data_IF_665381190297
#
_entry.id   IF_665381190297
#
_cell.length_a   1.000
_cell.length_b   1.000
_cell.length_c   1.000
_cell.angle_alpha   90.00
_cell.angle_beta   90.00
_cell.angle_gamma   90.00
#
_symmetry.space_group_name_H-M   'P 1'
#
loop_
_entity.id
_entity.type
_entity.pdbx_description
1 polymer ?
#
# COMPACT_ATOMS: atom_id res chain seq x y z
N UNK A 1 31.15 2.36 -2.80
CA UNK A 1 30.44 2.89 -1.97
C UNK A 1 28.89 2.61 -2.98
N UNK A 2 28.14 1.38 -2.03
CA UNK A 2 26.94 1.29 -2.29
C UNK A 2 25.79 1.71 -3.15
N UNK A 3 25.29 1.17 -4.04
CA UNK A 3 24.09 2.44 -4.52
C UNK A 3 22.80 2.33 -3.94
N UNK A 4 22.62 3.34 -3.30
CA UNK A 4 21.47 3.74 -2.65
C UNK A 4 19.99 2.86 -3.24
N UNK A 5 19.93 2.02 -3.04
CA UNK A 5 17.91 1.74 -3.76
C UNK A 5 17.30 2.52 -3.94
N UNK A 6 16.25 2.34 -4.68
CA UNK A 6 15.16 3.16 -5.11
C UNK A 6 14.34 4.21 -4.13
N UNK A 7 14.11 4.58 -3.53
CA UNK A 7 12.72 5.93 -3.30
C UNK A 7 11.76 5.05 -3.38
N UNK A 8 10.63 4.23 -3.00
CA UNK A 8 9.60 3.69 -3.61
C UNK A 8 8.46 4.75 -3.66
N UNK A 9 9.15 6.09 -3.41
CA UNK A 9 8.06 7.67 -4.37
C UNK A 9 8.18 7.60 -6.10
N UNK A 10 9.91 7.48 -6.15
CA UNK A 10 10.00 7.75 -7.15
C UNK A 10 10.05 6.27 -8.43
N UNK A 11 10.08 4.93 -7.39
CA UNK A 11 9.56 4.10 -8.41
C UNK A 11 7.88 4.46 -8.34
N UNK A 12 7.24 4.38 -7.44
CA UNK A 12 5.74 5.02 -7.92
C UNK A 12 5.78 5.80 -9.19
N UNK A 13 6.14 6.95 -9.24
CA UNK A 13 6.46 8.24 -10.28
C UNK A 13 7.00 7.48 -11.48
N UNK A 14 7.82 6.71 -11.65
CA UNK A 14 8.33 5.94 -13.12
C UNK A 14 7.20 4.88 -13.36
N UNK A 15 6.88 3.97 -11.97
CA UNK A 15 6.13 3.14 -12.93
C UNK A 15 4.71 3.74 -13.65
N UNK A 16 4.05 4.74 -12.58
CA UNK A 16 3.20 5.70 -13.56
C UNK A 16 3.42 5.98 -14.35
N UNK A 17 4.25 6.27 -15.14
CA UNK A 17 5.09 7.02 -16.51
C UNK A 17 5.42 6.32 -17.83
N UNK A 18 5.22 4.10 -17.35
CA UNK A 18 6.32 3.39 -18.24
C UNK A 18 5.56 2.55 -18.29
N UNK A 19 4.66 2.08 -17.27
CA UNK A 19 3.53 0.80 -17.14
C UNK A 19 2.77 0.61 -15.88
N UNK A 20 1.95 0.23 -15.99
CA UNK A 20 0.82 -0.15 -15.12
C UNK A 20 1.35 -1.08 -14.20
N UNK A 21 1.80 -1.25 -12.96
CA UNK A 21 2.32 -1.88 -11.79
C UNK A 21 1.06 -3.18 -12.08
N UNK A 22 1.92 -4.33 -11.69
CA UNK A 22 1.44 -5.77 -11.67
C UNK A 22 0.55 -5.55 -10.56
N UNK A 23 -0.65 -6.36 -10.12
CA UNK A 23 -1.54 -7.13 -8.87
C UNK A 23 -0.44 -7.38 -7.83
N UNK A 24 0.45 -8.25 -8.62
CA UNK A 24 1.37 -9.00 -8.05
C UNK A 24 2.51 -8.48 -7.09
N UNK A 25 2.95 -7.29 -7.82
CA UNK A 25 3.27 -6.53 -7.36
C UNK A 25 3.05 -5.35 -6.13
N UNK A 26 1.70 -4.90 -6.27
CA UNK A 26 0.96 -4.07 -5.86
C UNK A 26 0.59 -5.01 -4.15
N UNK A 27 0.20 -6.53 -4.13
CA UNK A 27 -0.29 -6.73 -3.25
C UNK A 27 1.07 -6.88 -2.21
N UNK A 28 2.33 -7.73 -2.98
CA UNK A 28 3.85 -7.66 -2.62
C UNK A 28 3.78 -6.79 -1.94
N UNK A 29 4.05 -5.79 -2.37
CA UNK A 29 3.91 -4.22 -1.49
C UNK A 29 3.23 -3.99 -0.06
N UNK A 30 2.11 -4.19 -0.21
CA UNK A 30 1.06 -3.51 0.33
C UNK A 30 1.30 -4.72 1.68
N UNK A 31 1.54 -6.11 1.37
CA UNK A 31 2.28 -7.15 2.36
C UNK A 31 2.95 -6.25 3.07
N UNK A 32 4.25 -6.09 2.67
CA UNK A 32 5.44 -5.56 3.23
C UNK A 32 4.99 -4.30 4.19
N UNK A 33 4.80 -3.31 3.54
CA UNK A 33 4.33 -2.27 4.06
C UNK A 33 3.14 -2.69 5.54
N UNK A 34 2.10 -3.50 5.49
CA UNK A 34 1.60 -3.61 6.71
C UNK A 34 1.96 -4.72 7.54
N UNK A 35 3.21 -5.65 7.08
CA UNK A 35 4.56 -5.98 8.17
C UNK A 35 5.23 -5.18 8.74
N UNK A 36 5.77 -4.07 8.05
CA UNK A 36 6.27 -2.74 8.89
C UNK A 36 6.01 -2.33 9.35
N UNK A 37 4.60 -1.51 9.40
CA UNK A 37 3.82 -1.19 10.01
C UNK A 37 3.21 -1.49 11.33
N UNK A 38 2.61 -2.94 11.34
CA UNK A 38 2.40 -3.87 12.25
C UNK A 38 3.37 -3.86 13.18
N UNK A 39 4.69 -4.07 12.68
CA UNK A 39 6.20 -4.19 13.89
C UNK A 39 5.94 -3.14 14.83
N UNK A 40 6.35 -2.16 13.97
CA UNK A 40 6.13 -0.54 14.93
C UNK A 40 4.84 -0.55 16.03
N UNK A 41 3.24 -0.86 15.23
CA UNK A 41 2.39 -0.78 16.49
C UNK A 41 2.05 -1.29 17.76
N UNK A 42 3.03 -3.12 17.03
CA UNK A 42 3.40 -3.80 18.21
C UNK A 42 4.09 -3.44 19.55
N UNK A 43 4.97 -2.48 18.57
CA UNK A 43 5.90 -1.89 20.31
C UNK A 43 5.56 -0.98 20.35
N UNK A 44 4.16 -0.01 20.49
CA UNK A 44 2.92 0.79 20.90
C UNK A 44 3.83 2.23 20.29
N UNK A 45 4.48 2.33 19.26
CA UNK A 45 4.58 3.35 18.01
C UNK A 45 3.80 3.10 16.89
N UNK A 46 3.14 4.88 17.23
CA UNK A 46 2.41 5.26 15.57
C UNK A 46 3.17 5.87 14.89
N UNK A 47 3.28 6.19 13.88
CA UNK A 47 4.27 6.88 12.92
C UNK A 47 3.71 8.03 12.43
N UNK A 48 2.34 8.38 12.07
CA UNK A 48 1.91 9.69 12.20
C UNK A 48 1.96 10.39 10.75
N UNK A 49 2.49 10.44 9.96
CA UNK A 49 3.44 10.69 8.56
C UNK A 49 3.90 9.51 7.71
N UNK A 50 3.18 8.76 7.35
CA UNK A 50 3.45 7.17 6.01
C UNK A 50 2.66 7.81 5.04
N UNK A 51 3.71 7.81 3.97
CA UNK A 51 3.91 8.48 2.71
C UNK A 51 4.75 7.18 1.72
N UNK A 52 4.38 7.54 0.63
CA UNK A 52 5.49 6.49 -0.18
C UNK A 52 7.06 6.80 0.06
N UNK A 53 7.67 8.12 0.53
CA UNK A 53 9.18 8.27 0.47
C UNK A 53 9.62 7.53 1.86
N UNK A 54 8.61 7.09 2.80
CA UNK A 54 9.05 6.69 4.38
C UNK A 54 9.54 4.99 3.94
N UNK A 55 9.72 4.33 2.46
CA UNK A 55 9.77 3.50 2.19
C UNK A 55 10.58 3.21 0.97
N UNK A 56 11.70 2.17 1.59
CA UNK A 56 12.60 2.09 0.93
C UNK A 56 13.06 0.68 0.09
N UNK A 57 13.16 0.31 -1.19
CA UNK A 57 13.36 -0.94 -1.85
C UNK A 57 14.62 -1.49 -1.51
N UNK A 58 15.01 -2.22 -0.78
CA UNK A 58 16.54 -2.87 -0.54
C UNK A 58 16.61 -4.31 -1.04
N UNK A 59 17.15 -4.68 -1.83
CA UNK A 59 17.42 -6.18 -1.67
C UNK A 59 16.26 -6.60 -2.25
N UNK A 60 14.92 -5.83 -3.13
CA UNK A 60 13.85 -6.84 -3.27
C UNK A 60 12.51 -6.47 -2.29
N UNK A 61 12.99 -5.97 -0.75
CA UNK A 61 12.24 -6.02 0.13
C UNK A 61 12.17 -4.83 0.81
N UNK A 62 10.44 -3.86 1.45
CA UNK A 62 10.45 -3.15 1.24
C UNK A 62 10.37 -2.63 3.02
N UNK A 63 11.53 -1.73 3.01
CA UNK A 63 12.03 -0.97 4.67
C UNK A 63 11.21 0.08 5.07
N UNK A 64 11.17 0.25 6.01
CA UNK A 64 10.41 1.60 6.88
C UNK A 64 11.60 2.16 7.16
N UNK A 65 12.00 3.54 6.42
CA UNK A 65 13.45 4.49 6.83
C UNK A 65 13.07 5.36 7.69
N UNK A 66 12.03 5.68 8.13
CA UNK A 66 11.55 6.69 8.93
C UNK A 66 10.57 6.21 9.90
N UNK A 67 10.93 6.83 11.22
CA UNK A 67 9.86 5.99 12.48
C UNK A 67 9.06 7.37 12.76
N UNK A 68 8.97 8.62 12.30
CA UNK A 68 8.53 9.87 12.16
C UNK A 68 8.24 9.70 13.79
N UNK A 69 9.46 10.29 14.39
CA UNK A 69 9.38 10.91 15.97
C UNK A 69 8.36 12.80 15.65
N UNK A 70 7.38 11.79 16.29
CA UNK A 70 6.26 13.18 15.80
C UNK A 70 7.00 14.29 15.72
N UNK A 71 6.62 14.95 14.97
CA UNK A 71 6.78 16.62 14.36
C UNK A 71 5.77 17.20 15.58
N UNK A 72 5.75 17.63 16.75
CA UNK A 72 5.60 18.16 17.63
C UNK A 72 4.69 19.05 17.16
N UNK A 73 3.59 19.56 16.26
CA UNK A 73 3.45 21.10 15.10
C UNK A 73 2.85 21.53 16.15
N UNK A 74 3.27 22.13 17.15
CA UNK A 74 3.05 23.11 18.33
C UNK A 74 2.29 24.76 17.76
N UNK A 75 1.99 24.51 16.10
CA UNK A 75 2.33 25.93 15.32
C UNK A 75 0.65 25.96 14.84
N UNK A 76 0.05 26.84 15.29
CA UNK A 76 -1.22 27.29 14.91
C UNK A 76 -1.86 26.47 13.29
N UNK A 77 -2.59 26.04 13.08
CA UNK A 77 -3.12 25.22 12.13
C UNK A 77 -2.62 25.88 10.65
N UNK A 78 -3.06 27.32 10.26
CA UNK A 78 -2.84 28.35 9.31
C UNK A 78 -1.24 28.31 9.16
N UNK A 79 -0.49 27.79 9.86
CA UNK A 79 1.06 28.03 10.14
C UNK A 79 1.48 26.25 9.51
N UNK A 80 0.45 25.39 9.89
CA UNK A 80 0.95 24.04 10.01
C UNK A 80 0.71 23.54 8.28
N UNK A 81 -0.43 24.25 7.97
CA UNK A 81 -1.17 23.79 6.76
C UNK A 81 -0.34 24.69 5.53
N UNK A 82 0.36 25.60 5.87
CA UNK A 82 0.87 26.63 4.85
C UNK A 82 2.50 25.80 4.31
N UNK A 83 2.96 25.55 5.55
CA UNK A 83 4.07 25.13 5.68
C UNK A 83 4.15 23.38 4.86
N UNK A 84 3.20 22.56 5.36
CA UNK A 84 2.84 21.37 4.83
C UNK A 84 3.15 20.95 3.54
N UNK A 85 3.76 20.57 2.95
CA UNK A 85 3.93 19.80 1.49
C UNK A 85 2.90 19.72 0.68
N UNK A 86 2.36 20.22 -0.58
CA UNK A 86 1.12 19.79 -0.76
C UNK A 86 1.04 17.83 -1.07
N UNK A 87 2.21 17.35 -1.04
CA UNK A 87 2.29 15.95 -1.82
C UNK A 87 2.01 15.33 -0.20
N UNK A 88 2.42 15.87 0.99
CA UNK A 88 2.34 14.90 2.05
C UNK A 88 0.94 14.79 2.92
N UNK A 89 0.01 16.63 2.50
CA UNK A 89 -1.26 16.56 2.89
C UNK A 89 -2.39 15.57 1.85
N UNK A 90 -1.58 14.63 1.08
CA UNK A 90 -2.40 13.61 0.40
C UNK A 90 -2.72 12.38 1.39
N UNK A 91 -2.04 12.06 2.05
CA UNK A 91 -1.90 11.06 2.98
C UNK A 91 -1.92 11.56 4.56
N UNK A 92 -2.69 12.43 4.63
CA UNK A 92 -2.74 12.55 6.38
C UNK A 92 -4.80 12.29 6.62
N UNK A 93 -4.81 11.88 7.47
CA UNK A 93 -5.75 11.41 7.95
C UNK A 93 -6.62 12.49 8.60
N UNK A 94 -7.86 12.42 8.52
CA UNK A 94 -9.03 13.41 9.37
C UNK A 94 -8.95 14.54 10.45
N UNK A 95 -8.70 12.81 11.32
CA UNK A 95 -8.87 13.26 12.39
C UNK A 95 -7.71 14.25 13.13
N UNK A 96 -6.12 13.94 12.10
CA UNK A 96 -4.80 14.73 12.53
C UNK A 96 -4.93 15.80 11.83
N UNK A 97 -5.70 16.31 11.30
CA UNK A 97 -6.10 17.45 10.78
C UNK A 97 -6.98 18.37 11.69
N UNK A 98 -7.63 17.93 12.06
CA UNK A 98 -8.75 18.42 13.12
C UNK A 98 -8.18 18.35 14.90
N UNK A 99 -7.24 17.44 15.20
CA UNK A 99 -6.21 17.44 15.99
C UNK A 99 -5.50 19.31 16.38
N UNK A 100 -4.96 19.72 14.72
CA UNK A 100 -4.45 20.61 14.93
C UNK A 100 -5.02 22.20 15.21
N UNK A 101 -6.59 22.32 14.72
CA UNK A 101 -7.20 23.41 15.17
C UNK A 101 -7.65 23.20 15.83
N UNK A 102 -7.81 22.12 17.40
CA UNK A 102 -8.77 22.18 18.68
C UNK A 102 -7.79 22.44 19.81
N UNK A 103 -5.96 23.12 19.60
CA UNK A 103 -5.54 23.87 20.76
C UNK A 103 -5.96 25.20 20.96
N UNK A 104 -7.22 25.67 20.05
CA UNK A 104 -7.26 27.26 20.66
C UNK A 104 -8.51 26.80 21.59
N UNK A 105 -7.94 26.98 23.20
CA UNK A 105 -8.61 27.23 24.24
C UNK A 105 -10.13 27.39 24.63
N UNK A 106 -10.88 26.14 24.60
CA UNK A 106 -12.39 25.65 25.14
C UNK A 106 -12.17 24.77 26.07
N UNK A 107 -12.24 24.63 27.57
CA UNK A 107 -12.14 23.56 27.84
C UNK A 107 -13.92 23.14 28.11
N UNK A 108 -14.02 22.94 27.07
CA UNK A 108 -15.58 22.15 27.02
C UNK A 108 -15.81 21.75 25.73
N UNK A 109 -16.19 20.36 26.13
CA UNK A 109 -16.20 19.32 25.09
C UNK A 109 -15.23 17.81 24.54
N UNK A 110 -14.92 17.02 25.53
CA UNK A 110 -14.56 15.91 25.28
C UNK A 110 -14.70 14.87 24.00
N UNK A 111 -13.86 15.77 22.82
CA UNK A 111 -13.92 15.08 21.79
C UNK A 111 -12.49 15.03 20.86
N UNK A 112 -11.43 14.97 21.34
CA UNK A 112 -9.85 15.33 21.11
C UNK A 112 -9.67 13.92 20.58
N UNK A 113 -10.08 14.14 19.08
CA UNK A 113 -9.47 12.92 17.87
C UNK A 113 -7.93 12.61 18.06
N UNK A 114 -7.82 12.41 18.74
CA UNK A 114 -5.86 11.87 19.26
C UNK A 114 -5.48 10.99 18.17
N UNK A 115 -4.52 11.37 17.64
CA UNK A 115 -3.93 10.24 16.43
C UNK A 115 -3.74 9.59 16.45
N UNK A 116 -3.38 8.39 16.57
CA UNK A 116 -3.86 6.76 16.82
C UNK A 116 -3.38 6.10 15.70
N UNK A 117 -3.15 4.36 15.94
CA UNK A 117 -2.88 3.66 15.08
C UNK A 117 -3.63 3.35 13.88
N UNK A 118 -4.77 3.86 13.63
CA UNK A 118 -5.90 3.71 12.66
C UNK A 118 -5.72 5.11 11.89
N UNK A 119 -4.89 6.12 11.90
CA UNK A 119 -4.19 7.24 11.25
C UNK A 119 -3.14 6.69 10.45
N UNK A 120 -1.96 6.03 11.05
CA UNK A 120 -1.55 5.56 10.11
C UNK A 120 -2.65 4.09 8.99
N UNK A 121 -3.36 3.16 9.26
CA UNK A 121 -4.24 3.03 8.53
C UNK A 121 -4.99 3.65 7.26
N UNK A 122 -5.28 5.20 7.44
CA UNK A 122 -5.69 5.69 6.39
C UNK A 122 -4.73 5.88 5.78
N UNK A 123 -3.55 6.17 6.31
CA UNK A 123 -2.41 6.52 5.13
C UNK A 123 -1.99 5.53 4.19
N UNK A 124 -1.64 4.41 4.92
CA UNK A 124 -1.53 3.03 3.77
C UNK A 124 -2.89 3.02 2.91
N UNK A 125 -4.21 3.20 3.22
CA UNK A 125 -5.34 3.40 2.30
C UNK A 125 -5.27 4.06 1.10
N UNK A 126 -4.21 5.61 1.39
CA UNK A 126 -4.20 6.69 0.50
C UNK A 126 -3.23 6.17 -0.42
N UNK A 127 -2.12 5.47 0.02
CA UNK A 127 -0.99 5.33 -0.37
C UNK A 127 -1.39 3.68 -1.49
N UNK A 128 -1.87 2.70 -1.07
CA UNK A 128 -2.82 1.50 -1.84
C UNK A 128 -3.54 2.21 -2.87
N UNK A 129 -4.47 2.94 -2.46
CA UNK A 129 -5.03 4.15 -3.55
C UNK A 129 -4.76 4.45 -4.43
N UNK A 130 -3.08 4.84 -3.99
CA UNK A 130 -1.86 5.64 -5.40
C UNK A 130 -1.55 3.99 -6.00
N UNK A 131 -1.44 3.20 -5.55
CA UNK A 131 -0.82 1.84 -5.95
C UNK A 131 -1.84 1.54 -7.16
N UNK A 132 -3.11 0.93 -6.98
CA UNK A 132 -4.50 0.82 -8.00
C UNK A 132 -4.94 1.80 -8.74
N UNK A 133 -5.18 2.94 -8.76
CA UNK A 133 -5.25 4.01 -9.15
C UNK A 133 -4.09 5.41 -10.22
N UNK A 134 -2.99 5.20 -9.48
CA UNK A 134 -1.88 5.99 -10.02
C UNK A 134 -2.07 7.47 -9.37
N UNK A 135 -2.95 7.64 -8.47
CA UNK A 135 -3.00 8.88 -7.96
C UNK A 135 -3.67 8.77 -6.23
N UNK A 136 -3.41 9.72 -5.60
CA UNK A 136 -4.17 9.57 -4.29
C UNK A 136 -5.62 10.25 -4.35
N UNK A 137 -6.50 9.98 -3.31
CA UNK A 137 -8.13 10.34 -3.11
C UNK A 137 -8.22 11.77 -3.34
N UNK A 138 -7.58 12.27 -2.77
CA UNK A 138 -7.91 14.35 -3.49
C UNK A 138 -6.81 14.83 -4.23
N UNK A 139 -6.17 14.03 -4.63
CA UNK A 139 -5.08 14.37 -5.58
C UNK A 139 -5.61 15.92 -6.47
N UNK A 140 -6.33 15.49 -6.91
CA UNK A 140 -7.20 16.53 -8.49
C UNK A 140 -7.41 18.19 -7.59
N UNK A 141 -7.01 18.20 -5.99
CA UNK A 141 -7.74 19.59 -5.31
C UNK A 141 -6.17 20.20 -4.87
N UNK A 142 -6.06 21.28 -5.87
CA UNK A 142 -4.74 21.74 -5.65
C UNK A 142 -4.82 22.99 -4.57
N UNK A 143 -5.67 23.15 -4.06
CA UNK A 143 -5.70 24.18 -2.81
C UNK A 143 -5.23 23.30 -1.62
N UNK A 144 -4.52 23.85 -0.83
CA UNK A 144 -4.37 23.16 0.63
C UNK A 144 -5.32 22.86 1.18
N UNK A 145 -6.16 24.39 1.58
CA UNK A 145 -6.91 24.50 2.52
C UNK A 145 -8.09 24.04 1.59
N UNK A 146 -8.78 24.27 0.48
CA UNK A 146 -9.56 22.94 -0.08
C UNK A 146 -9.35 21.65 0.12
N UNK A 147 -8.45 21.09 0.09
CA UNK A 147 -8.10 19.94 -0.06
C UNK A 147 -8.08 19.38 1.84
N UNK A 148 -7.77 20.00 2.51
CA UNK A 148 -8.42 19.93 3.38
C UNK A 148 -9.28 19.63 4.17
N UNK A 149 -10.39 20.69 3.57
CA UNK A 149 -11.80 20.55 3.59
C UNK A 149 -12.62 19.39 3.30
N UNK A 150 -11.92 19.18 2.19
CA UNK A 150 -12.64 18.06 1.52
C UNK A 150 -11.99 16.48 2.38
N UNK A 151 -10.94 16.58 2.99
CA UNK A 151 -10.13 15.60 3.58
C UNK A 151 -11.15 15.07 5.17
N UNK A 152 -11.49 16.32 5.23
CA UNK A 152 -12.32 16.74 6.65
C UNK A 152 -13.48 16.60 6.82
N UNK A 153 -14.06 16.28 5.25
CA UNK A 153 -15.70 16.60 5.17
C UNK A 153 -16.24 14.88 5.09
N UNK A 154 -16.83 14.85 6.48
CA UNK A 154 -17.67 13.43 6.10
C UNK A 154 -18.91 13.10 4.88
N UNK A 155 -19.10 13.98 4.57
CA UNK A 155 -20.19 13.97 3.37
C UNK A 155 -19.13 13.65 1.74
N UNK A 156 -18.27 14.11 2.03
CA UNK A 156 -17.78 14.08 0.35
C UNK A 156 -17.03 12.47 0.49
N UNK A 157 -17.48 11.55 -0.95
CA UNK A 157 -17.17 10.34 -1.26
C UNK A 157 -16.24 10.23 -2.08
N UNK A 158 -15.02 9.03 -1.44
CA UNK A 158 -14.36 9.10 -1.95
C UNK A 158 -14.38 7.93 -3.18
N UNK A 159 -14.39 8.09 -4.70
CA UNK A 159 -14.23 6.98 -5.43
C UNK A 159 -13.96 5.98 -5.68
N UNK A 160 -14.01 5.12 -5.62
CA UNK A 160 -13.69 3.91 -5.88
C UNK A 160 -13.81 3.15 -7.31
N UNK A 161 -13.59 3.50 -8.23
CA UNK A 161 -13.88 2.93 -9.64
C UNK A 161 -13.58 1.22 -10.08
N UNK A 162 -14.32 0.78 -9.69
CA UNK A 162 -14.81 -0.75 -10.60
C UNK A 162 -13.02 -1.27 -11.91
N UNK A 163 -13.13 -0.06 -13.00
CA UNK A 163 -12.34 0.03 -13.95
C UNK A 163 -11.12 0.91 -13.87
N UNK A 164 -10.17 0.62 -14.32
CA UNK A 164 -9.14 1.30 -14.79
C UNK A 164 -8.98 1.21 -16.06
N UNK A 165 -8.88 2.55 -16.77
CA UNK A 165 -8.76 2.67 -18.29
C UNK A 165 -7.18 2.79 -18.17
N UNK A 166 -6.31 1.97 -19.03
CA UNK A 166 -4.88 1.93 -19.41
C UNK A 166 -4.88 3.51 -20.35
N UNK A 167 -3.37 4.46 -20.28
CA UNK A 167 -3.12 5.58 -20.47
C UNK A 167 -3.33 5.59 -22.52
N UNK A 168 -3.05 4.95 -22.51
CA UNK A 168 -3.22 4.51 -24.62
C UNK A 168 -5.04 4.35 -24.23
N UNK A 169 -5.74 4.73 -23.47
CA UNK A 169 -7.58 4.22 -23.89
C UNK A 169 -7.53 2.81 -24.63
N UNK A 170 -7.05 2.08 -24.62
CA UNK A 170 -7.00 0.95 -25.38
C UNK A 170 -8.03 -0.29 -24.34
N UNK A 171 -7.15 -0.40 -23.07
CA UNK A 171 -7.15 -1.26 -21.78
C UNK A 171 -7.74 -0.84 -21.08
N UNK A 172 -9.02 -2.00 -20.56
CA UNK A 172 -9.80 -1.43 -19.58
C UNK A 172 -9.33 -2.72 -18.45
N UNK A 173 -8.83 -2.05 -17.30
CA UNK A 173 -8.37 -3.47 -16.49
C UNK A 173 -9.22 -3.82 -15.62
N UNK A 174 -10.22 -4.41 -14.94
CA UNK A 174 -10.62 -4.38 -13.74
C UNK A 174 -10.23 -4.44 -12.79
N UNK A 175 -10.22 -3.81 -11.75
CA UNK A 175 -9.95 -3.71 -10.15
C UNK A 175 -10.40 -4.64 -9.70
N UNK A 176 -9.82 -5.40 -8.62
CA UNK A 176 -10.04 -6.58 -7.74
C UNK A 176 -10.87 -6.01 -6.67
N UNK A 177 -11.91 -6.82 -6.80
CA UNK A 177 -13.15 -6.29 -5.96
C UNK A 177 -12.78 -6.49 -4.66
N UNK A 178 -11.84 -7.23 -4.05
CA UNK A 178 -11.18 -7.26 -2.77
C UNK A 178 -10.28 -6.43 -2.43
N UNK A 179 -9.46 -5.56 -3.43
CA UNK A 179 -8.77 -4.35 -3.11
C UNK A 179 -9.52 -2.88 -2.66
N UNK A 180 -10.74 -2.57 -3.86
CA UNK A 180 -11.57 -1.71 -3.63
C UNK A 180 -12.38 -1.93 -1.88
N UNK A 181 -12.68 -2.86 -1.79
CA UNK A 181 -13.33 -3.19 -0.09
C UNK A 181 -12.06 -2.93 0.86
N UNK A 182 -11.21 -3.27 0.42
CA UNK A 182 -10.21 -2.82 1.48
C UNK A 182 -9.72 -1.48 1.65
N UNK A 183 -9.60 -0.93 0.47
CA UNK A 183 -9.25 0.61 0.31
C UNK A 183 -10.60 0.94 0.65
N UNK A 184 -12.07 1.12 0.60
CA UNK A 184 -12.95 1.32 0.97
C UNK A 184 -12.90 1.71 2.99
N UNK A 185 -13.04 0.14 3.64
CA UNK A 185 -12.70 0.29 4.99
C UNK A 185 -11.17 0.71 5.67
N UNK A 186 -9.96 1.00 4.51
CA UNK A 186 -8.92 2.13 5.25
C UNK A 186 -9.46 3.51 5.44
N UNK A 187 -10.42 3.72 4.06
CA UNK A 187 -10.44 5.20 3.80
C UNK A 187 -12.00 5.55 4.78
N UNK A 188 -12.51 4.83 5.54
CA UNK A 188 -13.36 5.58 6.21
C UNK A 188 -13.49 6.91 7.12
N UNK A 189 -13.97 7.84 7.21
CA UNK A 189 -13.63 9.12 7.66
C UNK A 189 -13.68 8.89 9.67
N UNK A 190 -14.41 7.87 10.22
CA UNK A 190 -14.41 7.62 11.60
C UNK A 190 -12.98 6.44 11.50
N UNK A 191 -12.35 6.66 12.33
CA UNK A 191 -10.95 6.23 12.90
C UNK A 191 -11.74 4.55 13.58
N UNK A 192 -13.01 4.60 14.11
CA UNK A 192 -13.53 3.51 14.56
C UNK A 192 -14.07 2.56 13.90
N UNK A 193 -14.21 2.60 12.92
CA UNK A 193 -14.49 1.54 11.98
C UNK A 193 -13.58 0.91 10.98
N UNK A 194 -12.54 1.87 11.28
CA UNK A 194 -10.76 1.60 10.08
C UNK A 194 -10.43 -0.10 10.75
N UNK A 195 -10.22 -1.14 10.02
CA UNK A 195 -9.21 -2.40 10.40
C UNK A 195 -8.11 -1.47 11.03
N UNK A 196 -7.55 -2.36 11.91
CA UNK A 196 -6.28 -2.35 12.40
C UNK A 196 -5.30 -3.51 11.22
N UNK A 197 -3.47 -3.08 11.21
CA UNK A 197 -2.74 -3.50 10.29
C UNK A 197 -2.74 -4.97 10.17
N UNK A 198 -2.93 -5.51 11.23
CA UNK A 198 -3.14 -7.32 12.09
C UNK A 198 -4.48 -7.75 11.13
N UNK A 199 -5.41 -7.32 11.21
CA UNK A 199 -6.80 -7.24 10.53
C UNK A 199 -6.80 -7.78 9.19
N UNK A 200 -5.82 -6.33 9.00
CA UNK A 200 -5.68 -6.49 7.06
C UNK A 200 -4.38 -7.43 6.69
N UNK A 201 -3.93 -7.68 7.52
CA UNK A 201 -3.04 -9.09 6.77
C UNK A 201 -3.66 -10.18 7.24
N UNK A 202 -4.75 -10.67 7.81
CA UNK A 202 -5.51 -11.75 7.46
C UNK A 202 -6.56 -11.96 6.54
N UNK A 203 -6.19 -10.61 5.73
CA UNK A 203 -7.08 -10.48 4.15
C UNK A 203 -6.73 -11.51 3.50
N UNK A 204 -7.51 -12.25 2.58
CA UNK A 204 -7.41 -13.06 1.72
C UNK A 204 -7.40 -12.54 0.16
N UNK A 205 -6.10 -11.77 -0.16
CA UNK A 205 -5.91 -11.03 -1.69
C UNK A 205 -6.12 -11.75 -2.67
N UNK A 206 -5.79 -13.09 -2.45
CA UNK A 206 -5.97 -13.85 -3.78
C UNK A 206 -6.65 -15.24 -3.26
N UNK A 207 -7.89 -15.79 -3.70
CA UNK A 207 -8.25 -16.71 -4.00
C UNK A 207 -7.67 -17.68 -3.71
N UNK A 208 -7.28 -18.69 -2.69
CA UNK A 208 -6.39 -19.97 -2.62
C UNK A 208 -7.65 -20.61 -3.43
N UNK A 209 -7.32 -21.03 -4.50
CA UNK A 209 -8.56 -22.00 -5.62
C UNK A 209 -7.69 -23.56 -4.31
N UNK A 210 -8.86 -23.81 -3.36
CA UNK A 210 -8.97 -25.04 -2.56
C UNK A 210 -8.85 -26.06 -3.54
N UNK A 211 -9.46 -26.30 -4.67
CA UNK A 211 -9.15 -27.10 -5.67
C UNK A 211 -8.26 -26.40 -7.30
N UNK A 212 -7.17 -25.92 -7.11
CA UNK A 212 -6.58 -26.13 -8.33
C UNK A 212 -6.11 -27.55 -7.83
N UNK A 213 -6.65 -28.48 -9.04
CA UNK A 213 -5.63 -29.79 -9.35
C UNK A 213 -4.79 -29.58 -9.37
N UNK A 214 -3.75 -30.56 -8.66
CA UNK A 214 -2.47 -30.54 -9.13
C UNK A 214 -1.96 -31.06 -10.40
N UNK A 215 -2.49 -30.11 -11.43
CA UNK A 215 -1.86 -30.49 -12.47
C UNK A 215 -0.69 -29.40 -12.70
N UNK A 216 0.84 -29.12 -12.41
CA UNK A 216 1.69 -29.29 -12.69
C UNK A 216 1.78 -29.40 -13.99
N UNK A 217 2.09 -27.94 -14.34
CA UNK A 217 2.39 -28.15 -16.49
C UNK A 217 3.51 -29.41 -16.52
N UNK A 218 3.18 -30.32 -16.91
CA UNK A 218 3.26 -31.35 -17.94
C UNK A 218 4.87 -30.56 -18.64
N UNK A 219 6.41 -31.05 -18.47
CA UNK A 219 7.40 -30.14 -19.07
C UNK A 219 7.15 -30.66 -20.66
N UNK A 220 7.03 -30.00 -21.84
CA UNK A 220 6.65 -30.85 -22.84
C UNK A 220 7.52 -31.33 -23.81
N UNK A 221 7.36 -32.55 -23.91
CA UNK A 221 8.16 -33.73 -24.48
C UNK A 221 9.49 -33.20 -25.03
N UNK A 222 9.71 -32.57 -25.72
CA UNK A 222 10.48 -31.59 -26.60
C UNK A 222 11.18 -30.79 -25.56
N UNK A 223 10.59 -30.12 -24.87
CA UNK A 223 11.76 -29.66 -23.62
C UNK A 223 12.37 -30.20 -22.50
N UNK A 224 11.90 -31.69 -22.73
CA UNK A 224 12.82 -32.70 -21.90
C UNK A 224 13.97 -33.55 -22.78
N UNK A 225 13.57 -33.27 -24.16
CA UNK A 225 14.40 -33.94 -25.04
C UNK A 225 15.67 -32.49 -24.93
N UNK A 226 15.54 -31.48 -25.05
CA UNK A 226 16.75 -30.55 -24.94
C UNK A 226 17.22 -30.57 -24.11
N UNK A 227 17.07 -30.95 -22.62
CA UNK A 227 17.44 -30.46 -21.38
C UNK A 227 18.19 -31.86 -21.41
N UNK A 228 18.14 -33.32 -21.90
CA UNK A 228 18.66 -34.65 -22.05
C UNK A 228 19.71 -34.26 -22.70
N UNK A 229 19.75 -33.66 -23.93
CA UNK A 229 21.17 -33.22 -24.63
C UNK A 229 21.79 -32.25 -24.15
N UNK A 230 21.79 -31.36 -22.66
CA UNK A 230 22.48 -30.33 -21.81
C UNK A 230 22.86 -31.01 -21.05
N UNK A 231 22.53 -31.97 -20.09
CA UNK A 231 22.68 -32.37 -19.25
C UNK A 231 23.83 -33.89 -19.06
N UNK A 232 24.10 -34.16 -18.05
CA UNK A 232 25.45 -35.54 -17.93
C UNK A 232 24.26 -36.25 -17.34
N UNK A 233 25.22 -37.51 -16.94
CA UNK A 233 23.88 -38.67 -16.68
C UNK A 233 23.62 -38.40 -15.41
N UNK A 234 24.58 -37.81 -14.40
CA UNK A 234 24.65 -38.05 -13.01
C UNK A 234 22.91 -36.55 -12.79
N UNK A 235 23.43 -35.21 -13.34
CA UNK A 235 22.21 -34.10 -13.60
C UNK A 235 20.73 -34.93 -14.11
N UNK A 236 20.92 -35.41 -15.00
CA UNK A 236 19.75 -36.23 -15.98
C UNK A 236 19.29 -36.73 -14.41
N UNK A 237 19.59 -37.80 -13.82
CA UNK A 237 19.39 -38.64 -12.40
C UNK A 237 18.57 -38.13 -11.46
N UNK A 238 19.08 -36.99 -11.11
CA UNK A 238 19.08 -35.73 -10.46
C UNK A 238 17.63 -34.78 -10.81
N UNK A 239 17.67 -34.85 -11.74
CA UNK A 239 16.70 -33.96 -12.02
C UNK A 239 15.01 -34.94 -12.63
N UNK A 240 15.45 -36.40 -13.11
CA UNK A 240 14.19 -37.31 -13.18
C UNK A 240 13.73 -37.80 -11.78
N UNK A 241 14.50 -37.99 -10.89
CA UNK A 241 14.35 -38.10 -9.32
C UNK A 241 13.51 -37.17 -8.98
N UNK A 242 13.62 -35.84 -8.99
CA UNK A 242 13.09 -34.21 -8.84
C UNK A 242 11.69 -34.45 -9.36
N UNK A 243 11.58 -34.93 -10.74
CA UNK A 243 10.29 -35.11 -11.35
C UNK A 243 9.42 -36.05 -11.04
N UNK A 244 10.06 -37.16 -10.69
CA UNK A 244 9.13 -38.22 -10.33
C UNK A 244 9.07 -37.76 -8.76
N UNK A 245 9.49 -37.41 -7.67
CA UNK A 245 9.67 -37.04 -6.03
C UNK A 245 8.01 -35.96 -6.15
N UNK A 246 8.29 -34.96 -6.71
CA UNK A 246 7.24 -33.87 -6.80
C UNK A 246 6.07 -34.45 -7.29
N UNK A 247 5.23 -35.71 -7.45
CA UNK A 247 4.08 -36.10 -7.33
C UNK A 247 3.32 -36.47 -6.26
N UNK A 248 4.64 -36.47 -5.15
CA UNK A 248 3.70 -37.01 -4.03
C UNK A 248 4.09 -36.06 -2.56
N UNK A 249 4.03 -34.66 -3.00
CA UNK A 249 3.86 -33.67 -2.11
C UNK A 249 3.05 -32.47 -2.20
#
# INVERSE_FOLDING_TARGET
MEMGDTDFSRLLKTMSREKQISLTMILYYWTEMLTAVKHIHDNGVIHSDLKPANFLLVSGRLKLIDFGIASSMNADMTSVVKNCPIGTLNYISPEALMDIGSNSGSPTQNVKYKISFKSDVWSLGCILYSLVYGHTPFYHIRSQWAKVNAITNPKLNISFPTTIVSEDGNKVIQTPPILIDVMRKCLQHDPKVRPTVAELLQVEYIPTKEHMSTTFPEIPANILLKIKHTLNEDEWRQLTWILENRRYI
#
